data_IF_577475943132
#
_entry.id   IF_577475943132
#
_cell.length_a   1.000
_cell.length_b   1.000
_cell.length_c   1.000
_cell.angle_alpha   90.00
_cell.angle_beta   90.00
_cell.angle_gamma   90.00
#
_symmetry.space_group_name_H-M   'P 1'
#
loop_
_entity.id
_entity.type
_entity.pdbx_description
1 polymer ?
#
# COMPACT_ATOMS: atom_id res chain seq x y z
N UNK A 1 -0.54 -30.47 0.70
CA UNK A 1 0.21 -29.33 0.08
C UNK A 1 -0.84 -28.57 -0.74
N UNK A 2 -1.43 -27.62 -0.21
CA UNK A 2 -1.75 -26.57 -1.19
C UNK A 2 -2.71 -25.65 -0.21
N UNK A 3 -1.26 -24.39 0.68
CA UNK A 3 -1.77 -23.03 1.25
C UNK A 3 -1.64 -22.39 0.24
N UNK A 4 -1.90 -21.51 0.07
CA UNK A 4 -2.13 -20.32 -1.23
C UNK A 4 -2.91 -19.59 -1.28
N UNK A 5 -4.03 -19.23 -0.61
CA UNK A 5 -4.73 -18.14 -0.87
C UNK A 5 -4.12 -16.89 -0.31
N UNK A 6 -3.16 -16.11 -1.05
CA UNK A 6 -2.86 -15.12 -1.10
C UNK A 6 -3.58 -13.58 -1.46
N UNK A 7 -4.20 -13.79 -0.52
CA UNK A 7 -5.42 -12.55 -0.50
C UNK A 7 -4.13 -11.52 -0.27
N UNK A 8 -4.32 -11.00 -1.72
CA UNK A 8 -3.87 -9.35 -1.96
C UNK A 8 -4.10 -8.54 -0.90
N UNK A 9 -3.74 -7.76 0.21
CA UNK A 9 -4.25 -6.74 0.69
C UNK A 9 -3.96 -5.72 -0.20
N UNK A 10 -5.08 -5.67 -1.00
CA UNK A 10 -4.71 -4.18 -2.31
C UNK A 10 -5.09 -2.94 -1.72
N UNK A 11 -4.32 -2.13 -2.16
CA UNK A 11 -4.72 -0.78 -1.94
C UNK A 11 -5.99 -0.21 -1.57
N UNK A 12 -6.94 -1.05 -2.02
CA UNK A 12 -7.70 -0.44 -2.28
C UNK A 12 -9.00 -0.16 -0.14
N UNK A 13 -8.01 -1.15 0.37
CA UNK A 13 -8.23 -0.87 1.53
C UNK A 13 -7.81 0.91 2.41
N UNK A 14 -7.05 1.62 1.66
CA UNK A 14 -6.83 2.76 2.08
C UNK A 14 -7.77 3.89 2.11
N UNK A 15 -8.89 3.32 1.50
CA UNK A 15 -10.34 4.38 1.23
C UNK A 15 -11.44 4.24 1.73
N UNK A 16 -11.57 2.23 1.97
CA UNK A 16 -12.82 1.82 3.19
C UNK A 16 -13.23 3.14 4.35
N UNK A 17 -13.62 4.06 4.99
CA UNK A 17 -14.01 4.33 5.68
C UNK A 17 -15.25 3.98 5.84
N UNK A 18 -15.19 2.67 7.15
CA UNK A 18 -16.29 1.71 8.02
C UNK A 18 -16.57 3.06 9.37
N UNK A 19 -17.36 3.35 9.49
CA UNK A 19 -17.90 3.75 10.88
C UNK A 19 -18.05 3.21 11.79
N UNK A 20 -17.78 3.83 12.85
CA UNK A 20 -19.00 3.98 13.78
C UNK A 20 -19.39 2.59 14.63
N UNK A 21 -18.98 2.13 15.92
CA UNK A 21 -19.75 1.45 17.01
C UNK A 21 -19.08 1.89 18.24
N UNK A 22 -20.53 2.80 18.72
CA UNK A 22 -20.31 3.39 19.92
C UNK A 22 -20.85 2.09 21.20
N UNK A 23 -20.17 2.28 22.72
CA UNK A 23 -21.40 1.57 23.60
C UNK A 23 -19.87 1.08 24.67
N UNK A 24 -19.13 1.80 25.92
CA UNK A 24 -20.01 1.98 26.62
C UNK A 24 -19.75 0.69 27.88
N UNK A 25 -19.98 0.89 29.20
CA UNK A 25 -18.98 1.23 30.41
C UNK A 25 -18.92 -0.07 31.16
N UNK A 26 -17.72 0.52 32.50
CA UNK A 26 -17.51 0.12 33.41
C UNK A 26 -17.50 -1.18 33.87
N UNK A 27 -16.44 -1.38 34.75
CA UNK A 27 -16.35 -1.02 35.89
C UNK A 27 -15.17 -2.12 36.72
N UNK A 28 -14.38 -1.43 37.82
CA UNK A 28 -13.47 -2.07 38.85
C UNK A 28 -11.86 -2.60 38.40
N UNK A 29 -11.14 -1.94 39.48
CA UNK A 29 -9.62 -2.07 38.72
C UNK A 29 -9.05 -3.62 39.91
N UNK A 30 -7.60 -4.17 39.59
CA UNK A 30 -6.96 -4.14 40.36
C UNK A 30 -5.41 -3.77 40.16
N UNK A 31 -4.89 -3.52 41.35
CA UNK A 31 -3.53 -2.75 41.65
C UNK A 31 -2.47 -3.70 40.74
N UNK A 32 -1.57 -3.42 40.65
CA UNK A 32 -0.16 -4.34 39.81
C UNK A 32 -0.02 -5.29 40.76
N UNK A 33 1.25 -6.12 39.76
CA UNK A 33 2.59 -6.05 40.16
C UNK A 33 3.76 -6.07 39.42
N UNK A 34 4.36 -5.08 39.89
CA UNK A 34 5.53 -4.70 38.90
C UNK A 34 6.27 -6.55 38.64
N UNK A 35 7.85 -6.09 37.51
CA UNK A 35 8.14 -7.11 37.14
C UNK A 35 8.19 -7.90 35.74
N UNK A 36 7.85 -7.24 34.59
CA UNK A 36 8.47 -7.53 33.56
C UNK A 36 9.28 -6.73 32.36
N UNK A 37 10.72 -6.29 32.76
CA UNK A 37 11.30 -5.67 31.93
C UNK A 37 11.92 -6.14 30.60
N UNK A 38 11.25 -7.58 29.90
CA UNK A 38 11.42 -7.48 28.59
C UNK A 38 10.20 -7.07 27.95
N UNK A 39 8.77 -7.07 27.88
CA UNK A 39 7.94 -7.29 27.35
C UNK A 39 7.87 -5.86 26.57
N UNK A 40 8.53 -4.39 27.32
CA UNK A 40 8.71 -3.09 26.51
C UNK A 40 9.59 -3.02 25.42
N UNK A 41 10.75 -3.80 25.45
CA UNK A 41 12.26 -3.86 24.80
C UNK A 41 11.56 -4.22 23.40
N UNK A 42 10.40 -5.61 23.39
CA UNK A 42 10.08 -5.76 22.08
C UNK A 42 9.42 -4.61 21.53
N UNK A 43 8.14 -4.15 21.88
CA UNK A 43 7.24 -3.21 21.30
C UNK A 43 7.99 -2.02 20.73
N UNK A 44 9.44 -1.61 21.37
CA UNK A 44 9.65 -0.84 20.74
C UNK A 44 10.66 -0.90 19.24
N UNK A 45 10.96 -2.25 19.33
CA UNK A 45 12.05 -2.83 18.31
C UNK A 45 10.86 -2.98 17.42
N UNK A 46 9.68 -3.35 17.17
CA UNK A 46 8.78 -3.39 16.18
C UNK A 46 8.37 -1.81 15.60
N UNK A 47 7.99 -1.16 16.53
CA UNK A 47 7.86 0.05 15.84
C UNK A 47 8.72 0.91 15.09
N UNK A 48 10.34 0.36 15.65
CA UNK A 48 11.56 0.99 14.72
C UNK A 48 11.51 0.18 13.67
N UNK A 49 10.92 -1.09 13.19
CA UNK A 49 11.15 -1.94 12.15
C UNK A 49 10.02 -1.35 11.16
N UNK A 50 8.52 -0.81 11.59
CA UNK A 50 7.62 -0.62 11.57
C UNK A 50 7.88 0.74 10.59
N UNK A 51 8.33 1.52 11.53
CA UNK A 51 8.81 2.82 10.79
C UNK A 51 10.07 2.60 9.86
N UNK A 52 10.46 2.26 9.43
CA UNK A 52 11.65 1.95 8.57
C UNK A 52 10.96 1.33 7.48
N UNK A 53 10.13 0.14 7.88
CA UNK A 53 9.34 -0.48 6.25
C UNK A 53 8.36 0.75 5.91
N UNK A 54 7.86 1.81 6.52
CA UNK A 54 6.65 3.25 6.26
C UNK A 54 8.04 3.51 5.11
N UNK A 55 9.61 4.03 5.85
CA UNK A 55 9.98 5.14 4.95
C UNK A 55 10.80 4.04 3.26
N UNK A 56 10.39 2.91 3.45
CA UNK A 56 11.02 2.18 2.35
C UNK A 56 9.91 2.21 1.26
N UNK A 57 8.63 2.03 2.11
CA UNK A 57 7.77 2.33 1.24
C UNK A 57 7.21 3.72 0.38
N UNK A 58 7.55 4.85 1.67
CA UNK A 58 7.82 6.24 1.19
C UNK A 58 8.61 6.32 -0.45
N UNK A 59 10.23 5.62 0.12
CA UNK A 59 10.84 5.71 -1.42
C UNK A 59 10.68 5.47 -2.47
N UNK A 60 10.20 4.47 -2.16
CA UNK A 60 9.12 3.65 -3.64
C UNK A 60 8.32 4.22 -4.25
N UNK A 61 7.26 5.04 -3.39
CA UNK A 61 6.26 6.01 -4.14
C UNK A 61 6.86 7.45 -4.58
N UNK A 62 7.72 8.04 -3.97
CA UNK A 62 8.90 9.24 -4.52
C UNK A 62 9.63 8.81 -5.90
N UNK A 63 8.58 8.81 -6.75
CA UNK A 63 9.27 8.65 -8.34
C UNK A 63 10.78 9.41 -8.60
N UNK A 64 9.98 10.38 -8.38
CA UNK A 64 10.92 11.93 -8.80
C UNK A 64 12.54 11.64 -7.76
N UNK A 65 12.25 11.12 -6.36
CA UNK A 65 13.68 10.74 -6.09
C UNK A 65 13.59 12.30 -5.24
N UNK A 66 12.92 13.34 -4.59
CA UNK A 66 12.98 14.81 -4.54
C UNK A 66 13.14 14.95 -2.77
N UNK A 67 12.40 13.60 -2.75
CA UNK A 67 12.18 13.48 -0.66
C UNK A 67 11.17 14.07 -0.50
N UNK A 68 10.07 14.08 -1.48
CA UNK A 68 8.48 14.72 -1.27
C UNK A 68 7.42 13.16 -2.00
N UNK A 69 6.42 13.54 -1.55
CA UNK A 69 5.07 12.61 -2.33
C UNK A 69 4.56 13.59 -2.98
N UNK A 70 4.28 13.87 -4.30
CA UNK A 70 3.50 14.95 -5.37
C UNK A 70 1.95 13.92 -5.48
N UNK A 71 0.84 14.65 -5.60
CA UNK A 71 -0.67 13.93 -5.90
C UNK A 71 -0.14 13.08 -6.83
N UNK A 72 0.42 13.46 -8.10
CA UNK A 72 0.49 12.44 -9.22
C UNK A 72 1.50 11.59 -9.30
N UNK A 73 2.01 11.57 -7.72
CA UNK A 73 3.16 10.11 -7.93
C UNK A 73 2.53 9.01 -7.21
N UNK A 74 1.46 9.53 -6.30
CA UNK A 74 0.40 8.67 -5.30
C UNK A 74 -0.35 8.03 -6.79
N UNK A 75 -1.04 8.50 -7.26
CA UNK A 75 -1.69 8.38 -8.38
C UNK A 75 -1.30 7.30 -9.32
N UNK A 76 -0.04 7.64 -10.31
CA UNK A 76 0.64 6.83 -10.81
C UNK A 76 0.43 5.79 -10.25
N UNK A 77 1.16 5.41 -9.68
CA UNK A 77 1.95 4.23 -8.64
C UNK A 77 0.74 3.38 -8.49
N UNK A 78 -0.56 3.95 -8.21
CA UNK A 78 -1.84 3.36 -7.93
C UNK A 78 -2.45 2.73 -9.01
N UNK A 79 -2.44 3.72 -10.20
CA UNK A 79 -2.71 3.02 -11.57
C UNK A 79 -1.82 2.14 -11.95
N UNK A 80 -0.69 2.12 -11.68
CA UNK A 80 0.47 0.62 -12.06
C UNK A 80 -0.42 -0.35 -11.28
N UNK A 81 -0.52 -0.71 -9.89
CA UNK A 81 -1.26 -1.10 -9.19
C UNK A 81 -2.32 -2.17 -10.00
N UNK A 82 -3.46 -0.99 -9.95
CA UNK A 82 -4.53 -1.47 -10.61
C UNK A 82 -3.98 -2.17 -11.58
N UNK A 83 -3.20 -1.74 -13.02
CA UNK A 83 -3.21 -2.49 -13.76
C UNK A 83 -2.54 -3.59 -13.74
N UNK A 84 -1.65 -3.74 -12.68
CA UNK A 84 -1.23 -5.33 -12.19
C UNK A 84 -2.29 -6.29 -11.59
N UNK A 85 -3.04 -5.62 -11.07
CA UNK A 85 -3.98 -7.08 -10.67
C UNK A 85 -5.21 -7.30 -11.86
N UNK A 86 -5.53 -6.00 -12.52
CA UNK A 86 -7.03 -6.04 -13.76
C UNK A 86 -6.69 -6.44 -15.27
N UNK A 87 -5.23 -5.59 -15.02
CA UNK A 87 -4.81 -5.54 -16.68
C UNK A 87 -5.24 -4.14 -17.36
N UNK A 88 -5.08 -4.55 -18.82
CA UNK A 88 -5.30 -3.05 -19.36
C UNK A 88 -6.52 -2.68 -19.21
N UNK A 89 -7.94 -3.57 -18.74
CA UNK A 89 -9.23 -2.76 -18.34
C UNK A 89 -9.52 -1.92 -16.81
N UNK A 90 -8.21 -1.93 -16.26
CA UNK A 90 -8.11 -1.33 -15.00
C UNK A 90 -9.05 0.16 -15.24
N UNK A 91 -9.77 0.57 -14.60
CA UNK A 91 -10.21 2.01 -14.87
C UNK A 91 -9.67 3.16 -14.42
N UNK A 92 -8.50 3.47 -14.53
CA UNK A 92 -7.62 4.42 -14.24
C UNK A 92 -8.31 5.86 -14.03
N UNK A 93 -9.47 6.02 -14.95
CA UNK A 93 -9.77 7.45 -14.39
C UNK A 93 -10.89 7.48 -12.99
N UNK A 94 -11.09 5.94 -12.49
CA UNK A 94 -11.81 5.92 -11.14
C UNK A 94 -10.86 5.63 -10.20
N UNK A 95 -9.50 5.35 -10.79
CA UNK A 95 -8.22 5.32 -9.45
C UNK A 95 -7.56 6.11 -9.76
N UNK A 96 -7.61 7.28 -10.81
CA UNK A 96 -6.96 8.92 -10.68
C UNK A 96 -7.99 9.81 -9.62
N UNK A 97 -8.95 9.53 -9.58
CA UNK A 97 -10.00 10.51 -9.01
C UNK A 97 -9.76 10.22 -7.69
N UNK A 98 -10.31 8.58 -7.37
CA UNK A 98 -10.10 8.45 -5.96
C UNK A 98 -8.67 8.94 -5.14
N UNK A 99 -7.28 8.30 -5.80
CA UNK A 99 -6.22 8.42 -5.17
C UNK A 99 -6.20 10.43 -4.87
N UNK A 100 -6.70 10.95 -5.81
CA UNK A 100 -6.22 12.57 -5.89
C UNK A 100 -7.49 13.12 -4.56
N UNK A 101 -8.82 12.54 -4.53
CA UNK A 101 -9.13 12.68 -3.20
C UNK A 101 -9.13 12.50 -2.08
N UNK A 102 -8.18 11.24 -1.64
CA UNK A 102 -7.63 10.49 -0.67
C UNK A 102 -6.68 11.54 -0.08
N UNK A 103 -5.54 12.03 -1.39
CA UNK A 103 -4.41 12.80 -0.98
C UNK A 103 -4.74 14.28 -0.49
N UNK A 104 -5.56 15.16 -0.84
CA UNK A 104 -6.38 16.44 -0.66
C UNK A 104 -6.65 15.83 0.47
N UNK A 105 -7.03 14.76 1.24
CA UNK A 105 -8.39 14.57 2.64
C UNK A 105 -7.52 14.09 3.33
N UNK A 106 -6.29 13.63 3.33
CA UNK A 106 -5.70 12.94 4.38
C UNK A 106 -4.24 13.62 4.56
N UNK A 107 -4.19 13.82 2.85
CA UNK A 107 -2.17 14.60 3.34
C UNK A 107 -2.03 15.78 3.33
N UNK A 108 -2.25 16.87 2.06
CA UNK A 108 -2.19 18.14 1.73
C UNK A 108 -3.68 18.78 1.25
N UNK A 109 -4.73 19.15 1.43
CA UNK A 109 -5.74 19.51 0.97
C UNK A 109 -5.44 20.49 -0.25
N UNK A 110 -4.66 21.14 -0.30
CA UNK A 110 -3.80 21.77 -1.95
C UNK A 110 -3.50 21.04 -2.32
N UNK A 111 -3.11 20.04 -2.70
CA UNK A 111 -2.31 19.30 -3.41
C UNK A 111 -0.79 19.20 -3.28
N UNK A 112 -0.37 19.84 -2.59
CA UNK A 112 1.03 19.98 -2.54
C UNK A 112 1.59 19.00 -2.56
N UNK A 113 3.41 18.60 -2.33
CA UNK A 113 3.82 17.91 -2.42
C UNK A 113 4.41 17.23 -0.97
N UNK A 114 4.11 16.58 -0.39
CA UNK A 114 4.27 16.01 1.24
C UNK A 114 5.49 15.48 1.71
N UNK A 115 6.45 16.12 2.41
CA UNK A 115 7.77 15.24 3.42
C UNK A 115 7.01 14.13 3.87
N UNK A 116 8.28 13.27 3.78
CA UNK A 116 8.38 11.97 4.46
C UNK A 116 7.51 12.00 6.33
N UNK A 117 8.25 13.23 7.08
CA UNK A 117 7.04 13.14 7.89
C UNK A 117 5.80 12.96 8.03
N UNK A 118 5.22 13.60 6.97
CA UNK A 118 3.42 14.02 6.89
C UNK A 118 2.84 12.43 6.30
N UNK A 119 4.21 11.99 5.82
CA UNK A 119 3.42 10.53 5.09
C UNK A 119 3.52 9.37 6.33
N UNK A 120 4.56 9.27 7.09
CA UNK A 120 4.82 8.39 7.76
C UNK A 120 3.50 8.64 8.86
N UNK A 121 3.48 10.08 9.52
CA UNK A 121 2.45 9.89 10.38
C UNK A 121 0.69 9.65 9.42
N UNK A 122 0.54 9.63 8.88
CA UNK A 122 -0.61 9.05 7.84
C UNK A 122 -0.48 7.61 7.75
N UNK A 123 0.55 7.12 7.26
CA UNK A 123 1.00 5.82 7.09
C UNK A 123 0.51 5.22 8.42
N UNK A 124 0.97 5.46 9.66
CA UNK A 124 1.43 4.62 11.12
C UNK A 124 -0.39 4.76 11.36
N UNK A 125 -1.20 5.90 11.18
CA UNK A 125 -2.58 5.88 11.44
C UNK A 125 -3.59 4.94 10.94
N UNK A 126 -3.08 4.92 9.62
CA UNK A 126 -3.61 3.50 8.32
C UNK A 126 -3.35 2.25 8.77
N UNK A 127 -2.00 2.17 9.09
CA UNK A 127 -1.90 0.99 9.92
C UNK A 127 -2.56 0.53 11.30
N UNK A 128 -2.39 1.38 12.01
CA UNK A 128 -3.19 1.08 13.18
C UNK A 128 -4.93 0.94 13.11
N UNK A 129 -5.28 1.59 12.05
CA UNK A 129 -6.80 0.95 11.79
C UNK A 129 -7.23 0.07 11.43
N UNK A 130 -6.04 -0.82 10.33
CA UNK A 130 -6.33 -1.99 9.34
C UNK A 130 -5.81 -3.00 10.54
N UNK A 131 -4.97 -3.03 11.58
CA UNK A 131 -4.96 -3.69 12.68
C UNK A 131 -4.34 -2.85 14.01
N UNK A 132 -4.64 -3.83 15.23
CA UNK A 132 -3.85 -3.57 16.12
C UNK A 132 -2.50 -4.37 16.63
N UNK A 133 -2.92 -5.28 15.92
CA UNK A 133 -1.33 -6.01 16.28
C UNK A 133 -0.20 -6.27 15.16
N UNK A 134 0.97 -5.72 15.73
CA UNK A 134 1.95 -5.07 15.47
C UNK A 134 3.08 -6.24 14.36
N UNK A 135 3.07 -7.40 14.36
CA UNK A 135 3.01 -8.61 13.92
C UNK A 135 2.16 -8.35 11.94
N UNK A 136 1.13 -8.13 12.35
CA UNK A 136 -0.03 -8.00 11.52
C UNK A 136 0.01 -6.43 10.32
N UNK A 137 0.82 -5.61 11.51
CA UNK A 137 0.87 -4.50 10.34
C UNK A 137 2.23 -4.74 9.66
N UNK A 138 2.96 -5.05 10.08
CA UNK A 138 4.34 -5.56 9.23
C UNK A 138 4.23 -6.24 8.27
N UNK A 139 3.72 -6.70 8.49
CA UNK A 139 3.13 -8.14 6.92
C UNK A 139 2.24 -7.16 6.16
N UNK A 140 1.07 -6.15 6.71
CA UNK A 140 0.78 -5.45 5.65
C UNK A 140 1.31 -4.37 5.21
N UNK A 141 2.60 -3.66 5.50
CA UNK A 141 2.92 -2.61 5.15
C UNK A 141 4.49 -3.45 4.11
N UNK A 142 5.02 -4.57 4.38
CA UNK A 142 6.02 -5.90 3.92
C UNK A 142 5.02 -6.18 2.36
N UNK A 143 3.54 -6.03 2.67
CA UNK A 143 2.73 -6.39 1.30
C UNK A 143 2.60 -5.09 0.58
N UNK A 144 2.48 -3.64 0.87
CA UNK A 144 2.39 -2.37 -0.17
C UNK A 144 4.00 -2.45 -0.46
N UNK A 145 4.65 -3.01 0.40
CA UNK A 145 6.28 -2.56 -0.01
C UNK A 145 6.58 -3.70 -1.46
N UNK A 146 5.77 -4.69 -1.31
CA UNK A 146 6.18 -5.98 -2.59
C UNK A 146 5.58 -5.24 -3.68
N UNK A 147 4.24 -4.44 -3.19
CA UNK A 147 3.17 -4.04 -4.57
C UNK A 147 3.89 -3.01 -4.75
N UNK A 148 4.45 -2.13 -4.46
CA UNK A 148 4.95 -0.46 -4.61
C UNK A 148 6.05 -1.01 -5.72
N UNK A 149 6.86 -1.73 -5.46
CA UNK A 149 8.34 -2.45 -6.12
C UNK A 149 7.83 -2.83 -7.58
N UNK A 150 6.53 -3.05 -7.61
CA UNK A 150 5.78 -3.91 -8.72
C UNK A 150 5.91 -2.84 -9.52
N UNK A 151 4.74 -2.11 -9.37
CA UNK A 151 4.09 -0.97 -9.43
C UNK A 151 5.31 -0.25 -9.85
N UNK A 152 6.32 0.21 -9.72
CA UNK A 152 7.54 1.21 -10.05
C UNK A 152 8.23 0.60 -11.42
N UNK A 153 8.19 -0.56 -11.13
CA UNK A 153 9.14 -0.69 -12.19
C UNK A 153 8.34 -1.21 -13.74
N UNK A 154 7.11 -1.13 -13.27
CA UNK A 154 5.99 -1.16 -14.79
C UNK A 154 5.90 0.34 -14.80
N UNK A 155 6.26 1.46 -13.97
CA UNK A 155 6.12 3.04 -13.69
C UNK A 155 7.28 3.10 -14.87
N UNK A 156 8.78 2.31 -14.38
CA UNK A 156 10.15 3.01 -15.31
C UNK A 156 10.07 2.81 -16.76
N UNK A 157 9.48 1.18 -17.01
CA UNK A 157 9.39 0.81 -18.49
C UNK A 157 8.34 1.68 -19.16
N UNK A 158 7.30 2.30 -18.46
CA UNK A 158 5.93 3.26 -19.42
C UNK A 158 6.53 4.60 -19.91
N UNK A 159 7.55 4.62 -20.70
CA UNK A 159 7.85 5.77 -21.77
C UNK A 159 6.52 5.52 -23.38
N UNK A 160 5.60 6.05 -22.94
CA UNK A 160 4.19 5.47 -23.87
C UNK A 160 4.75 5.80 -25.50
N UNK A 161 4.46 5.06 -26.16
CA UNK A 161 3.02 4.04 -26.62
C UNK A 161 3.01 2.67 -26.65
N UNK A 162 4.01 1.96 -25.95
CA UNK A 162 4.12 0.70 -26.75
C UNK A 162 3.82 -0.56 -25.79
N UNK A 163 3.28 -0.52 -24.59
CA UNK A 163 2.82 -1.56 -24.21
C UNK A 163 1.52 -2.34 -25.09
N UNK A 164 0.73 -1.86 -25.61
CA UNK A 164 -0.11 -2.64 -25.91
C UNK A 164 0.27 -3.98 -26.91
N UNK A 165 1.86 -3.90 -27.34
CA UNK A 165 2.29 -4.48 -28.44
C UNK A 165 2.85 -6.43 -27.39
N UNK A 166 3.62 -5.92 -26.34
CA UNK A 166 4.34 -7.11 -25.90
C UNK A 166 3.37 -8.16 -24.77
N UNK A 167 2.74 -7.82 -24.22
CA UNK A 167 1.64 -8.46 -23.08
C UNK A 167 0.62 -10.00 -23.96
N UNK A 168 0.42 -9.08 -25.55
CA UNK A 168 -0.43 -10.01 -26.24
C UNK A 168 0.42 -10.92 -26.87
N UNK A 169 1.57 -10.63 -27.18
CA UNK A 169 2.42 -11.56 -28.40
C UNK A 169 2.64 -12.69 -27.53
N UNK A 170 3.12 -12.64 -26.48
CA UNK A 170 3.16 -13.65 -26.33
C UNK A 170 2.68 -15.34 -25.44
N UNK A 171 1.23 -15.62 -26.29
CA UNK A 171 0.40 -16.66 -26.68
C UNK A 171 -0.44 -16.96 -27.49
N UNK A 172 0.46 -16.42 -28.59
CA UNK A 172 -0.09 -16.74 -30.16
C UNK A 172 0.96 -17.48 -30.89
N UNK A 173 1.90 -18.39 -30.11
CA UNK A 173 2.91 -19.14 -31.66
C UNK A 173 3.31 -20.39 -31.19
N UNK A 174 2.36 -20.94 -30.32
CA UNK A 174 1.97 -22.25 -30.80
C UNK A 174 0.65 -23.01 -30.57
N UNK A 175 0.21 -23.56 -31.47
CA UNK A 175 -0.97 -24.04 -31.64
C UNK A 175 -1.95 -23.38 -33.00
N UNK A 176 -2.09 -24.97 -34.36
CA UNK A 176 -2.07 -24.69 -35.84
C UNK A 176 -1.40 -24.69 -36.30
N UNK A 177 -0.42 -25.66 -36.27
CA UNK A 177 -0.19 -26.91 -37.34
C UNK A 177 -1.02 -28.30 -37.20
N UNK A 178 -1.52 -28.82 -37.36
CA UNK A 178 -2.21 -30.02 -37.90
C UNK A 178 -2.52 -30.08 -39.47
N UNK A 179 -1.90 -30.18 -40.04
CA UNK A 179 -2.34 -30.62 -41.80
C UNK A 179 -2.55 -32.00 -41.67
N UNK A 180 -3.19 -32.20 -42.75
CA UNK A 180 -3.96 -33.70 -42.76
C UNK A 180 -3.11 -35.03 -43.01
#
# INVERSE_FOLDING_TARGET
QAFGLRTSISPSLLGESMGAAAGCSTLLGCESPPDNDGVFEIDLMNQEKVDCLVQELFNLHDLSEDGTLSEDELIRINENVAILHVGTEADRVAVKAKYRELFRTKLDPDGMPVPFSTYHSYMLKVLAQLDRDMLAQEMIIESLISEARLARSLAREVSLPDIAVRIGSRVRSRIFSVDE
#
